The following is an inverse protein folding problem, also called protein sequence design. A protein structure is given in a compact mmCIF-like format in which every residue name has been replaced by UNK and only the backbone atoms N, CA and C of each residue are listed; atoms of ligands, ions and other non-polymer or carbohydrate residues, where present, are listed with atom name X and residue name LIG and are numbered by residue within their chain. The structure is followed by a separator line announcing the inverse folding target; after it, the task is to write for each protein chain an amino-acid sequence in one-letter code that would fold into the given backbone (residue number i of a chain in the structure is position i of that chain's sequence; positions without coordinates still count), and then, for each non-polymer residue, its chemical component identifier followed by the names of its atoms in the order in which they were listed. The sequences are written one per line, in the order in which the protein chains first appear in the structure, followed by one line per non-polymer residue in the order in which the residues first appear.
data_IF_799904168637
#
_entry.id   IF_799904168637
#
_cell.length_a   1.000
_cell.length_b   1.000
_cell.length_c   1.000
_cell.angle_alpha   90.00
_cell.angle_beta   90.00
_cell.angle_gamma   90.00
#
_symmetry.space_group_name_H-M   'P 1'
#
loop_
_entity.id
_entity.type
_entity.pdbx_description
1 polymer ?
#
# COMPACT_ATOMS: atom_id res chain seq x y z
N UNK A 1 26.43 15.82 8.36
CA UNK A 1 25.00 16.81 8.48
C UNK A 1 25.13 18.12 8.75
N UNK A 2 26.53 18.70 8.10
CA UNK A 2 27.08 19.97 8.26
C UNK A 2 26.86 20.67 7.11
N UNK A 3 25.93 20.26 5.68
CA UNK A 3 26.08 20.69 4.65
C UNK A 3 24.09 20.88 4.08
N UNK A 4 23.48 20.68 4.71
CA UNK A 4 21.89 20.86 4.24
C UNK A 4 21.21 22.46 4.89
N UNK A 5 20.84 23.50 4.17
CA UNK A 5 20.52 24.18 4.52
C UNK A 5 19.06 24.90 5.19
N UNK A 6 18.73 23.56 5.54
CA UNK A 6 17.18 23.78 6.47
C UNK A 6 17.53 22.32 7.64
N UNK A 7 18.46 22.43 8.69
CA UNK A 7 18.22 21.81 9.72
C UNK A 7 17.06 20.81 10.13
N UNK A 8 15.77 22.08 10.50
CA UNK A 8 14.81 21.10 11.01
C UNK A 8 13.97 20.07 10.40
N UNK A 9 13.73 20.56 8.41
CA UNK A 9 13.02 20.01 7.76
C UNK A 9 14.00 18.36 7.28
N UNK A 10 15.53 18.55 7.60
CA UNK A 10 16.52 17.65 7.14
C UNK A 10 16.38 16.73 8.57
N UNK A 11 16.15 17.04 9.50
CA UNK A 11 15.60 15.80 10.88
C UNK A 11 14.37 15.16 10.75
N UNK A 12 13.31 16.13 9.83
CA UNK A 12 11.92 15.47 9.83
C UNK A 12 11.74 14.22 8.70
N UNK A 13 12.85 14.11 8.40
CA UNK A 13 12.80 12.72 7.60
C UNK A 13 13.09 11.68 7.91
N UNK A 14 11.87 10.46 8.05
CA UNK A 14 12.27 8.80 8.29
C UNK A 14 13.38 8.45 8.53
N UNK A 15 14.25 8.66 7.72
CA UNK A 15 15.53 7.95 7.59
C UNK A 15 16.39 8.72 8.40
N UNK A 16 16.32 10.13 8.26
CA UNK A 16 17.26 10.98 9.34
C UNK A 16 17.31 10.62 10.93
N UNK A 17 15.70 10.41 11.24
CA UNK A 17 15.30 10.14 12.93
C UNK A 17 16.20 8.70 12.95
N UNK A 18 15.64 7.86 11.96
CA UNK A 18 16.58 6.33 12.62
C UNK A 18 17.85 6.76 12.43
N UNK A 19 18.88 7.53 11.82
CA UNK A 19 20.18 7.79 12.04
C UNK A 19 20.21 8.74 13.12
N UNK A 20 19.53 9.29 13.88
CA UNK A 20 19.97 10.28 15.00
C UNK A 20 19.70 9.34 15.91
N UNK A 21 18.22 8.31 16.06
CA UNK A 21 18.18 7.49 17.17
C UNK A 21 19.46 6.29 17.58
N UNK A 22 19.59 5.92 16.08
CA UNK A 22 21.04 5.28 16.38
C UNK A 22 22.39 5.85 16.79
N UNK A 23 22.19 6.76 16.43
CA UNK A 23 23.87 7.66 17.04
C UNK A 23 23.64 7.12 18.59
N UNK A 24 22.14 8.31 18.94
CA UNK A 24 22.14 9.01 20.77
C UNK A 24 22.04 7.36 21.03
N UNK A 25 21.38 6.08 20.82
CA UNK A 25 21.55 4.72 21.30
C UNK A 25 23.10 4.54 21.74
N UNK A 26 24.13 4.83 20.45
CA UNK A 26 25.18 4.53 20.75
C UNK A 26 25.90 5.38 21.50
N UNK A 27 25.98 6.86 22.00
CA UNK A 27 25.90 7.72 22.64
C UNK A 27 26.25 7.49 24.15
N UNK A 28 24.60 7.27 24.39
CA UNK A 28 23.86 6.80 25.66
C UNK A 28 24.75 5.85 26.15
N UNK A 29 24.85 4.44 25.13
CA UNK A 29 25.58 3.47 25.94
C UNK A 29 27.11 3.65 25.94
N UNK A 30 27.89 4.50 25.39
CA UNK A 30 29.27 5.12 25.72
C UNK A 30 29.15 5.83 27.14
N UNK A 31 28.50 6.72 27.69
CA UNK A 31 28.28 7.36 28.44
C UNK A 31 27.69 6.40 29.99
N UNK A 32 26.40 5.91 29.52
CA UNK A 32 26.16 4.74 30.68
C UNK A 32 27.42 3.98 31.24
N UNK A 33 28.33 3.44 30.08
CA UNK A 33 29.22 1.95 30.64
C UNK A 33 30.60 3.37 31.41
N UNK A 34 30.56 4.40 31.24
CA UNK A 34 31.32 5.40 32.18
C UNK A 34 31.08 5.60 33.23
N UNK A 35 29.63 5.85 33.29
CA UNK A 35 28.85 6.51 34.52
C UNK A 35 28.36 4.92 35.28
N UNK A 36 28.13 3.88 34.72
CA UNK A 36 27.82 2.86 35.63
C UNK A 36 28.98 1.89 36.38
N UNK A 37 30.41 2.63 36.18
CA UNK A 37 31.53 1.79 36.99
C UNK A 37 31.23 2.13 37.89
N UNK A 38 30.80 3.21 38.84
CA UNK A 38 30.65 3.46 40.24
C UNK A 38 28.82 2.65 40.92
N UNK A 39 28.83 2.14 41.37
CA UNK A 39 28.05 1.33 42.51
C UNK A 39 26.43 1.56 42.57
N UNK A 40 25.91 1.73 41.65
CA UNK A 40 24.21 2.12 41.83
C UNK A 40 23.91 0.28 40.72
N UNK A 41 22.91 -0.04 41.70
CA UNK A 41 22.15 -0.89 41.24
C UNK A 41 20.93 -0.82 40.18
N UNK A 42 19.93 -0.04 40.91
CA UNK A 42 18.96 0.51 41.21
C UNK A 42 18.82 0.97 39.65
N UNK A 43 19.84 2.30 38.84
CA UNK A 43 19.41 2.57 37.91
C UNK A 43 19.67 1.84 36.34
N UNK A 44 20.49 0.28 36.95
CA UNK A 44 20.51 -0.46 35.97
C UNK A 44 19.33 -1.53 35.30
N UNK A 45 18.34 -1.04 35.89
CA UNK A 45 16.81 -1.78 35.26
C UNK A 45 16.52 -0.42 34.54
N UNK A 46 16.17 0.66 34.66
CA UNK A 46 15.60 1.75 33.47
C UNK A 46 16.63 1.65 32.53
N UNK A 47 17.72 1.15 32.94
CA UNK A 47 19.05 1.40 31.40
C UNK A 47 18.63 0.15 30.60
N UNK A 48 17.92 -1.17 31.38
CA UNK A 48 17.75 -2.23 30.38
C UNK A 48 16.86 -1.52 29.08
N UNK A 49 16.18 -0.92 28.95
CA UNK A 49 15.34 -0.09 27.94
C UNK A 49 16.56 0.15 26.86
N UNK A 50 17.63 1.08 27.28
CA UNK A 50 19.22 1.25 25.72
C UNK A 50 19.46 -0.26 25.67
N UNK A 51 19.26 -1.45 26.38
CA UNK A 51 19.88 -2.71 25.31
C UNK A 51 18.47 -2.97 24.65
N UNK A 52 17.38 -2.56 24.34
CA UNK A 52 16.67 -3.04 23.55
C UNK A 52 16.80 -1.88 22.43
N UNK A 53 16.71 -0.91 22.61
CA UNK A 53 17.27 0.57 21.91
C UNK A 53 18.40 0.09 20.88
N UNK A 54 19.76 -0.56 21.09
CA UNK A 54 20.55 -1.24 20.24
C UNK A 54 20.20 -2.00 19.54
N UNK A 55 18.91 -3.05 19.55
CA UNK A 55 18.38 -3.44 18.59
C UNK A 55 18.02 -2.73 17.26
N UNK A 56 17.79 -1.43 17.48
CA UNK A 56 17.17 -0.70 16.50
C UNK A 56 18.37 -0.51 15.49
N UNK A 57 19.08 -0.25 16.03
CA UNK A 57 21.16 0.12 15.48
C UNK A 57 20.75 -1.30 14.12
N UNK A 58 20.21 -2.20 13.74
CA UNK A 58 19.48 -3.16 13.08
C UNK A 58 19.13 -2.83 11.74
N UNK A 59 18.46 -2.12 12.33
CA UNK A 59 17.07 -1.51 11.22
C UNK A 59 18.65 -0.42 10.17
N UNK A 60 19.41 0.25 10.55
CA UNK A 60 20.31 0.94 9.89
C UNK A 60 20.51 0.66 8.53
N UNK A 61 20.71 -0.94 8.98
CA UNK A 61 22.11 -1.45 8.34
C UNK A 61 20.72 -2.22 7.10
N UNK A 62 19.57 -2.81 7.48
CA UNK A 62 18.72 -3.51 6.30
C UNK A 62 18.05 -2.03 5.64
N UNK A 63 18.29 -2.30 4.37
CA UNK A 63 17.74 -1.47 3.21
C UNK A 63 16.77 -1.55 3.16
N UNK A 64 16.37 -2.94 2.92
CA UNK A 64 14.49 -3.50 2.99
C UNK A 64 14.11 -2.51 3.81
N UNK A 65 14.07 -2.34 5.36
CA UNK A 65 13.43 -2.06 6.19
C UNK A 65 13.65 -0.62 6.29
N UNK A 66 14.34 0.37 5.63
CA UNK A 66 14.12 1.59 4.85
C UNK A 66 13.05 2.02 4.09
N UNK A 67 12.96 0.86 2.86
CA UNK A 67 11.78 0.88 1.85
C UNK A 67 10.90 0.41 2.44
N UNK A 68 10.47 -0.18 3.14
CA UNK A 68 9.51 -0.76 4.23
C UNK A 68 8.74 0.86 4.94
N UNK A 69 9.80 1.82 5.83
CA UNK A 69 9.40 2.93 5.86
C UNK A 69 8.99 3.81 5.17
N UNK A 70 9.37 3.84 3.74
CA UNK A 70 8.88 5.36 2.63
C UNK A 70 7.77 4.19 2.68
N UNK A 71 7.28 3.18 1.76
CA UNK A 71 6.53 2.53 2.00
C UNK A 71 5.26 2.94 2.98
N UNK A 72 5.30 2.79 3.78
CA UNK A 72 4.51 3.12 5.38
C UNK A 72 4.02 4.58 5.30
N UNK A 73 5.26 5.71 5.25
CA UNK A 73 4.79 6.70 4.53
C UNK A 73 3.88 6.95 3.80
N UNK A 74 3.97 6.79 2.74
CA UNK A 74 3.10 6.52 1.22
C UNK A 74 2.17 6.16 1.38
N UNK A 75 1.47 5.11 2.28
CA UNK A 75 0.31 4.70 2.42
C UNK A 75 -0.19 5.15 3.66
N UNK A 76 0.55 5.61 4.92
CA UNK A 76 0.19 6.46 5.87
C UNK A 76 -1.02 6.95 6.18
N UNK A 77 -1.29 7.68 5.03
CA UNK A 77 -2.55 8.55 5.09
C UNK A 77 -3.71 8.01 5.07
N UNK A 78 -4.00 6.72 4.00
CA UNK A 78 -5.02 5.18 4.28
C UNK A 78 -4.95 4.84 5.36
N UNK A 79 -3.60 4.59 6.18
CA UNK A 79 -3.80 3.68 7.20
C UNK A 79 -3.53 4.31 8.66
N UNK A 80 -4.00 5.93 8.42
CA UNK A 80 -4.47 6.76 9.55
C UNK A 80 -5.74 6.90 9.36
N UNK A 81 -6.94 7.09 8.37
CA UNK A 81 -8.07 7.07 8.00
C UNK A 81 -8.80 5.68 8.61
N UNK A 82 -8.16 4.38 8.60
CA UNK A 82 -8.50 3.49 8.98
C UNK A 82 -8.59 3.55 10.43
N UNK A 83 -7.62 3.20 10.81
CA UNK A 83 -7.09 3.52 12.52
C UNK A 83 -8.24 4.25 13.30
N UNK A 84 -8.03 5.60 12.39
CA UNK A 84 -9.46 6.77 12.97
C UNK A 84 -10.72 6.33 12.85
N UNK A 85 -11.26 5.32 12.25
CA UNK A 85 -12.69 4.73 12.22
C UNK A 85 -12.79 3.39 12.91
N UNK A 86 -11.41 2.32 13.38
CA UNK A 86 -11.38 1.61 14.40
C UNK A 86 -11.91 2.24 15.43
N UNK A 87 -10.81 3.53 15.69
CA UNK A 87 -10.72 3.76 17.45
C UNK A 87 -11.93 4.59 17.24
N UNK A 88 -12.95 5.35 16.25
CA UNK A 88 -14.36 5.93 16.32
C UNK A 88 -15.88 5.15 17.50
N UNK A 89 -15.05 3.37 16.24
CA UNK A 89 -16.10 2.39 16.70
C UNK A 89 -15.40 1.70 18.56
N UNK A 90 -14.72 1.90 18.85
CA UNK A 90 -14.04 1.75 20.45
C UNK A 90 -14.67 2.43 21.05
N UNK A 91 -14.72 3.94 20.77
CA UNK A 91 -15.30 5.00 21.24
C UNK A 91 -16.54 4.70 21.15
N UNK A 92 -17.47 4.94 20.73
CA UNK A 92 -19.09 4.10 20.49
C UNK A 92 -19.27 3.02 21.39
N UNK A 93 -18.80 1.79 21.08
CA UNK A 93 -18.94 0.63 22.02
C UNK A 93 -18.51 0.75 23.28
N UNK A 94 -17.67 1.55 23.80
CA UNK A 94 -17.39 1.51 25.06
C UNK A 94 -18.56 2.15 25.71
N UNK A 95 -18.57 3.39 25.22
CA UNK A 95 -19.66 4.14 25.62
C UNK A 95 -21.10 3.45 25.93
N UNK A 96 -21.44 2.79 25.04
CA UNK A 96 -22.63 1.66 24.83
C UNK A 96 -22.92 0.94 25.98
N UNK A 97 -21.24 -0.02 26.07
CA UNK A 97 -21.29 -1.07 26.93
C UNK A 97 -21.15 -0.24 28.58
N UNK A 98 -20.62 0.89 29.34
CA UNK A 98 -20.47 1.32 30.10
C UNK A 98 -22.28 2.18 30.50
N UNK A 99 -23.20 2.64 29.80
CA UNK A 99 -24.20 2.71 29.56
C UNK A 99 -24.79 1.68 29.78
N UNK A 100 -25.15 0.84 29.23
CA UNK A 100 -25.62 -0.99 28.94
C UNK A 100 -25.63 -1.47 30.32
N UNK A 101 -24.37 -1.12 30.76
CA UNK A 101 -24.06 -1.89 32.03
C UNK A 101 -24.65 -1.15 33.42
N UNK A 102 -25.20 0.37 32.99
CA UNK A 102 -25.68 0.88 34.32
C UNK A 102 -27.63 1.53 34.34
N UNK A 103 -27.51 0.82 33.19
CA UNK A 103 -29.13 0.76 33.24
C UNK A 103 -29.80 -0.22 34.12
N UNK A 104 -29.23 -1.20 34.70
CA UNK A 104 -29.60 -2.18 35.44
C UNK A 104 -28.90 -2.19 36.59
N UNK A 105 -29.39 -2.39 37.72
CA UNK A 105 -28.46 -2.28 39.12
C UNK A 105 -27.80 -3.68 39.06
N UNK A 106 -27.28 -3.71 38.82
CA UNK A 106 -25.57 -5.15 38.63
C UNK A 106 -24.66 -4.69 40.32
N UNK A 107 -24.71 -5.57 41.25
CA UNK A 107 -23.58 -5.34 42.37
C UNK A 107 -22.03 -5.80 41.78
N UNK A 108 -22.07 -6.47 41.00
CA UNK A 108 -20.88 -7.12 40.43
C UNK A 108 -20.28 -6.10 39.47
N UNK A 109 -20.66 -4.52 39.16
CA UNK A 109 -20.46 -3.90 37.93
C UNK A 109 -18.72 -3.62 37.78
N UNK A 110 -18.33 -4.06 36.93
CA UNK A 110 -16.76 -3.82 36.01
C UNK A 110 -16.39 -2.73 35.70
N UNK A 111 -17.69 -2.19 35.05
CA UNK A 111 -17.45 -1.07 34.24
C UNK A 111 -17.66 0.27 35.14
N UNK A 112 -16.94 0.67 35.87
CA UNK A 112 -16.80 1.68 37.01
C UNK A 112 -16.45 2.83 36.43
N UNK A 113 -16.15 3.05 35.41
CA UNK A 113 -15.73 4.55 34.51
C UNK A 113 -15.47 4.24 32.89
N UNK A 114 -15.33 5.27 32.36
CA UNK A 114 -14.88 5.47 30.84
C UNK A 114 -13.96 4.22 30.25
N UNK A 115 -12.97 4.87 30.81
CA UNK A 115 -11.81 4.22 30.43
C UNK A 115 -11.48 2.96 30.29
N UNK A 116 -12.08 2.32 31.80
CA UNK A 116 -12.61 0.96 31.88
C UNK A 116 -13.24 0.26 30.64
N UNK A 117 -14.02 0.78 30.25
CA UNK A 117 -14.80 0.59 28.89
C UNK A 117 -14.02 0.80 27.68
N UNK A 118 -13.37 1.55 27.67
CA UNK A 118 -12.25 1.70 26.33
C UNK A 118 -11.36 0.61 26.35
N UNK A 119 -10.90 -0.15 27.07
CA UNK A 119 -9.69 -0.96 27.65
C UNK A 119 -10.59 -2.14 27.07
N UNK A 120 -11.74 -2.58 27.13
CA UNK A 120 -12.84 -3.72 26.83
C UNK A 120 -12.91 -3.91 25.74
N UNK A 121 -13.33 -2.39 24.94
CA UNK A 121 -13.24 -2.67 23.72
C UNK A 121 -12.51 -2.58 22.85
N UNK A 122 -10.77 -2.22 23.30
CA UNK A 122 -9.75 -2.43 22.31
C UNK A 122 -9.75 -3.98 22.02
N UNK A 123 -9.90 -4.74 23.84
CA UNK A 123 -9.49 -5.96 23.74
C UNK A 123 -10.73 -6.64 22.94
N UNK A 124 -12.06 -6.59 23.16
CA UNK A 124 -13.09 -6.92 22.15
C UNK A 124 -13.13 -6.86 20.21
N UNK A 125 -12.79 -5.61 19.86
CA UNK A 125 -12.62 -5.23 18.25
C UNK A 125 -11.39 -5.57 18.05
N UNK A 126 -10.53 -5.85 18.37
CA UNK A 126 -9.35 -6.38 18.47
C UNK A 126 -9.54 -7.77 18.41
N UNK A 127 -10.45 -8.35 18.79
CA UNK A 127 -10.80 -10.31 18.82
C UNK A 127 -9.97 -10.47 20.03
N UNK A 128 -9.24 -10.30 20.76
CA UNK A 128 -8.38 -10.94 21.73
C UNK A 128 -8.92 -11.52 22.90
N UNK A 129 -10.21 -10.80 23.54
CA UNK A 129 -10.83 -11.05 24.29
C UNK A 129 -10.50 -11.72 25.52
N UNK A 130 -9.38 -11.34 26.70
CA UNK A 130 -8.91 -11.72 27.67
C UNK A 130 -9.88 -12.46 28.82
N UNK A 131 -11.91 -11.84 28.74
CA UNK A 131 -12.73 -12.08 29.89
C UNK A 131 -11.95 -11.84 31.11
N UNK A 132 -11.09 -10.73 31.71
CA UNK A 132 -11.09 -9.78 32.44
C UNK A 132 -12.07 -9.20 33.02
N UNK A 133 -12.57 -8.39 32.06
CA UNK A 133 -14.08 -7.53 31.63
C UNK A 133 -14.76 -8.18 30.82
N UNK A 134 -16.25 -8.39 31.47
CA UNK A 134 -17.40 -8.90 30.60
C UNK A 134 -18.69 -8.34 31.27
N UNK A 135 -19.72 -7.73 30.18
CA UNK A 135 -20.96 -7.37 30.57
C UNK A 135 -21.89 -8.37 31.43
N UNK A 136 -22.25 -8.05 32.17
CA UNK A 136 -22.95 -9.53 32.93
C UNK A 136 -24.67 -8.84 32.49
N UNK A 137 -24.69 -7.93 32.11
CA UNK A 137 -26.46 -7.36 31.63
C UNK A 137 -27.15 -7.66 30.69
N UNK A 138 -28.18 -8.00 30.60
CA UNK A 138 -29.36 -8.43 29.21
C UNK A 138 -28.21 -7.33 28.35
N UNK A 139 -28.50 -5.84 28.39
CA UNK A 139 -28.48 -4.88 27.42
C UNK A 139 -26.62 -5.06 26.98
N UNK A 140 -26.03 -5.11 28.06
CA UNK A 140 -24.57 -5.19 28.14
C UNK A 140 -24.24 -6.16 27.11
N UNK A 141 -24.36 -7.46 27.32
CA UNK A 141 -24.42 -8.90 26.62
C UNK A 141 -24.84 -8.66 24.74
N UNK A 142 -26.04 -7.96 24.62
CA UNK A 142 -26.39 -7.66 23.41
C UNK A 142 -25.32 -6.50 22.81
N UNK A 143 -24.89 -5.51 23.64
CA UNK A 143 -23.72 -4.53 22.85
C UNK A 143 -22.58 -5.37 22.58
N UNK A 144 -22.20 -6.47 23.46
CA UNK A 144 -20.83 -6.83 23.43
C UNK A 144 -21.14 -8.02 22.19
N UNK A 145 -22.31 -8.81 21.84
CA UNK A 145 -22.31 -9.26 20.29
C UNK A 145 -22.33 -8.78 19.18
N UNK A 146 -22.93 -7.36 19.40
CA UNK A 146 -22.98 -6.62 18.33
C UNK A 146 -21.54 -6.27 18.19
N UNK A 147 -20.83 -5.88 19.00
CA UNK A 147 -19.22 -5.15 19.19
C UNK A 147 -18.31 -6.45 18.55
N UNK A 148 -18.72 -7.31 19.09
CA UNK A 148 -17.62 -8.91 18.67
C UNK A 148 -18.34 -8.84 16.57
N UNK A 149 -19.21 -8.83 16.24
CA UNK A 149 -19.72 -8.93 15.03
C UNK A 149 -19.04 -7.15 14.27
N UNK A 150 -19.08 -6.49 14.94
CA UNK A 150 -19.20 -5.22 14.15
C UNK A 150 -17.18 -5.14 14.35
N UNK A 151 -17.36 -5.76 14.74
CA UNK A 151 -15.71 -5.43 15.12
C UNK A 151 -14.80 -6.20 14.32
N UNK A 152 -15.23 -7.48 13.93
CA UNK A 152 -14.67 -8.11 13.11
C UNK A 152 -15.22 -8.02 11.76
N UNK A 153 -15.97 -7.41 11.48
CA UNK A 153 -16.16 -6.02 10.00
C UNK A 153 -15.58 -5.19 9.27
N UNK A 154 -15.58 -4.69 11.16
CA UNK A 154 -14.53 -3.15 11.13
C UNK A 154 -13.00 -3.52 10.53
N UNK A 155 -12.78 -4.49 10.85
CA UNK A 155 -11.20 -5.04 10.59
C UNK A 155 -11.04 -5.60 9.41
N UNK A 156 -11.94 -6.53 8.93
CA UNK A 156 -11.54 -7.18 7.94
C UNK A 156 -12.08 -6.52 6.39
N UNK A 157 -13.18 -5.84 6.18
CA UNK A 157 -13.07 -4.33 4.97
C UNK A 157 -11.52 -3.84 4.85
N UNK A 158 -11.09 -3.19 5.52
CA UNK A 158 -9.99 -1.78 5.37
C UNK A 158 -8.81 -2.60 5.34
N UNK A 159 -8.19 -3.89 6.00
CA UNK A 159 -7.07 -4.38 6.18
C UNK A 159 -6.76 -5.17 4.26
N UNK A 160 -7.65 -5.77 3.98
CA UNK A 160 -7.33 -6.22 2.13
C UNK A 160 -7.14 -4.85 1.51
N UNK A 161 -7.96 -3.82 1.69
CA UNK A 161 -7.79 -2.48 0.45
C UNK A 161 -6.65 -1.59 1.23
N UNK A 162 -5.98 -1.96 1.78
CA UNK A 162 -4.76 -1.30 2.48
C UNK A 162 -3.82 -1.70 2.50
N UNK A 163 -3.93 -3.63 2.62
CA UNK A 163 -2.62 -4.53 1.75
C UNK A 163 -2.82 -4.32 0.17
N UNK A 164 -3.86 -4.28 -0.62
CA UNK A 164 -3.57 -3.61 -1.92
C UNK A 164 -2.62 -2.98 -2.26
N UNK A 165 -3.23 -1.33 -1.52
CA UNK A 165 -2.64 -0.63 -2.37
C UNK A 165 -1.28 -0.67 -1.40
N UNK A 166 -0.86 -0.89 0.16
CA UNK A 166 0.48 -1.46 -0.04
C UNK A 166 1.23 -1.69 -0.67
N UNK A 167 0.95 -3.12 -1.61
CA UNK A 167 1.50 -3.94 -2.37
C UNK A 167 1.40 -2.92 -3.84
N UNK A 168 0.90 -2.12 -4.04
CA UNK A 168 1.14 -1.53 -5.54
C UNK A 168 2.13 -0.16 -5.01
N UNK A 169 2.66 0.29 -3.85
CA UNK A 169 3.20 1.22 -3.34
C UNK A 169 4.95 0.42 -3.21
N UNK A 170 5.07 -0.38 -2.45
CA UNK A 170 6.14 -0.67 -2.33
C UNK A 170 6.39 -1.87 -3.26
N UNK A 171 5.81 -2.07 -4.52
CA UNK A 171 6.30 -2.53 -5.95
C UNK A 171 6.71 -1.48 -6.83
N UNK A 172 6.11 -0.13 -6.29
CA UNK A 172 7.26 0.86 -7.16
C UNK A 172 8.21 1.22 -6.65
N UNK A 173 8.55 1.39 -5.19
CA UNK A 173 9.24 2.09 -4.10
C UNK A 173 10.24 0.78 -4.90
N UNK A 174 10.21 -1.12 -4.64
CA UNK A 174 11.14 -1.47 -5.46
C UNK A 174 12.01 -1.77 -6.18
N UNK A 175 10.89 -1.27 -7.78
CA UNK A 175 11.19 -1.15 -8.98
C UNK A 175 12.06 -0.08 -9.23
N UNK A 176 11.84 1.17 -8.52
CA UNK A 176 12.57 2.23 -8.42
C UNK A 176 14.15 1.98 -8.08
N UNK A 177 14.22 1.16 -6.55
CA UNK A 177 15.54 0.72 -6.37
C UNK A 177 16.82 -0.27 -7.13
N UNK A 178 16.17 -1.23 -7.53
CA UNK A 178 16.58 -2.40 -8.72
C UNK A 178 16.76 -1.33 -9.95
N UNK A 179 16.38 -0.61 -10.51
CA UNK A 179 16.91 0.23 -11.42
C UNK A 179 18.14 0.89 -11.41
N UNK A 180 19.63 0.58 -12.16
CA UNK A 180 20.42 1.13 -12.09
C UNK A 180 20.19 2.88 -12.36
N UNK A 181 20.96 3.43 -11.54
CA UNK A 181 21.55 5.01 -11.43
C UNK A 181 21.25 6.00 -12.57
N UNK A 182 21.62 5.29 -13.72
CA UNK A 182 21.96 6.11 -14.91
C UNK A 182 20.91 6.47 -16.21
N UNK A 183 19.78 6.51 -15.20
CA UNK A 183 18.66 6.93 -16.51
C UNK A 183 17.66 8.20 -15.99
N UNK A 184 18.44 8.70 -15.11
CA UNK A 184 17.52 10.33 -14.85
C UNK A 184 17.64 11.50 -15.94
N UNK A 185 17.64 10.74 -16.81
CA UNK A 185 17.76 12.29 -18.39
C UNK A 185 16.43 12.21 -18.14
N UNK A 186 15.27 13.03 -17.24
CA UNK A 186 13.71 13.67 -17.38
C UNK A 186 14.25 13.83 -18.88
N UNK A 187 13.52 13.06 -19.91
CA UNK A 187 13.25 13.98 -21.18
C UNK A 187 12.23 14.94 -20.87
N UNK A 188 13.20 15.82 -21.01
CA UNK A 188 12.48 17.44 -21.15
C UNK A 188 11.88 17.27 -22.83
N UNK A 189 10.46 17.69 -23.14
CA UNK A 189 9.51 17.75 -23.94
C UNK A 189 10.30 18.87 -24.68
N UNK A 190 11.34 19.25 -24.54
CA UNK A 190 12.10 20.07 -25.41
C UNK A 190 12.87 19.88 -26.67
N UNK A 191 13.38 18.56 -26.93
CA UNK A 191 13.96 17.87 -27.82
C UNK A 191 13.72 17.34 -28.73
N UNK A 192 12.30 17.33 -28.95
CA UNK A 192 11.82 16.59 -30.13
C UNK A 192 11.76 17.27 -31.29
N UNK A 193 13.12 18.25 -31.59
CA UNK A 193 13.13 17.94 -33.32
C UNK A 193 12.61 17.17 -34.26
N UNK A 194 11.72 17.68 -34.61
CA UNK A 194 10.32 17.01 -35.64
C UNK A 194 11.48 16.75 -36.94
N UNK A 195 11.79 15.34 -37.32
CA UNK A 195 12.50 14.80 -37.95
C UNK A 195 11.65 14.78 -39.43
N UNK A 196 10.51 15.76 -39.80
CA UNK A 196 10.39 16.24 -41.30
C UNK A 196 11.23 16.76 -41.90
N UNK A 197 12.03 15.88 -42.45
CA UNK A 197 12.67 16.76 -43.93
C UNK A 197 12.00 16.79 -44.49
N UNK A 198 12.27 18.53 -45.39
CA UNK A 198 11.05 19.30 -46.29
C UNK A 198 11.52 18.30 -47.31
N UNK A 199 11.89 17.50 -47.91
CA UNK A 199 12.39 16.80 -48.78
C UNK A 199 11.01 15.58 -49.49
N UNK A 200 10.42 15.12 -48.02
CA UNK A 200 9.28 14.08 -48.44
C UNK A 200 8.04 14.22 -48.76
N UNK A 201 7.97 16.19 -48.23
CA UNK A 201 6.64 16.55 -48.58
C UNK A 201 6.45 17.40 -50.30
N UNK A 202 7.70 17.32 -50.56
CA UNK A 202 7.58 17.57 -51.94
C UNK A 202 7.27 16.55 -53.50
N UNK A 203 7.67 15.19 -52.82
CA UNK A 203 7.62 13.98 -53.54
C UNK A 203 6.09 13.47 -53.59
N UNK A 204 5.58 13.58 -52.29
CA UNK A 204 4.14 13.38 -52.02
C UNK A 204 3.55 14.46 -52.45
N UNK A 205 3.42 15.57 -52.49
CA UNK A 205 2.87 16.67 -53.31
C UNK A 205 2.77 16.32 -54.52
N UNK A 206 3.87 15.82 -55.54
CA UNK A 206 4.00 15.56 -56.84
C UNK A 206 3.10 14.39 -57.14
N UNK A 207 2.93 13.28 -56.32
CA UNK A 207 2.29 12.06 -56.62
C UNK A 207 0.66 11.98 -56.24
N UNK A 208 0.41 13.70 -55.58
CA UNK A 208 -1.35 13.84 -55.26
C UNK A 208 -1.97 15.02 -55.80
N UNK A 209 -0.71 15.35 -57.27
CA UNK A 209 -1.46 15.82 -58.45
C UNK A 209 -2.50 15.04 -59.54
N UNK A 210 -3.88 14.88 -59.40
CA UNK A 210 -4.83 14.72 -60.03
C UNK A 210 -4.90 14.72 -61.49
N UNK A 211 -3.99 13.18 -62.17
CA UNK A 211 -4.18 13.21 -63.81
C UNK A 211 -5.60 13.05 -63.78
N UNK A 212 -6.56 14.42 -64.70
CA UNK A 212 -7.39 14.67 -65.11
C UNK A 212 -7.85 13.54 -66.55
N UNK A 213 -8.88 12.61 -66.22
CA UNK A 213 -9.81 11.97 -67.18
C UNK A 213 -10.97 11.69 -67.03
N UNK A 214 -11.74 11.78 -68.15
CA UNK A 214 -12.79 12.37 -68.80
C UNK A 214 -13.98 11.89 -67.39
N UNK A 215 -14.74 12.98 -67.24
CA UNK A 215 -16.41 12.17 -66.87
C UNK A 215 -17.78 11.83 -68.44
N UNK A 216 -18.29 10.81 -67.95
CA UNK A 216 -19.45 10.24 -68.93
C UNK A 216 -20.56 10.13 -68.17
N UNK A 217 -21.64 10.87 -67.62
CA UNK A 217 -22.72 10.46 -67.80
C UNK A 217 -23.22 9.13 -67.08
N UNK A 218 -24.64 9.09 -65.99
CA UNK A 218 -25.64 9.54 -65.86
C UNK A 218 -26.56 8.79 -64.96
N UNK A 219 -26.85 8.67 -63.90
CA UNK A 219 -28.43 9.38 -63.39
C UNK A 219 -28.78 8.73 -62.02
N UNK A 220 -29.22 9.57 -61.18
CA UNK A 220 -30.76 9.27 -60.82
C UNK A 220 -31.16 8.26 -60.73
N UNK A 221 -31.71 7.77 -59.28
CA UNK A 221 -33.12 7.04 -59.00
C UNK A 221 -33.07 6.38 -57.42
N UNK A 222 -33.74 6.74 -57.01
CA UNK A 222 -34.35 5.79 -55.66
C UNK A 222 -34.11 5.06 -54.71
N UNK A 223 -34.43 5.24 -53.11
CA UNK A 223 -35.05 5.00 -52.31
C UNK A 223 -35.08 3.23 -52.31
N UNK A 224 -34.76 2.83 -50.98
CA UNK A 224 -35.30 2.65 -49.21
C UNK A 224 -34.71 2.11 -48.80
N UNK A 225 -35.32 2.46 -47.46
CA UNK A 225 -35.63 1.80 -45.72
C UNK A 225 -34.76 0.88 -45.70
N UNK A 226 -34.59 0.58 -44.27
CA UNK A 226 -34.13 -0.60 -43.52
C UNK A 226 -32.38 -0.75 -43.28
N UNK A 227 -31.99 -1.13 -42.52
CA UNK A 227 -32.54 -0.91 -40.49
C UNK A 227 -31.31 -1.59 -40.37
N UNK A 228 -31.00 -0.60 -38.92
CA UNK A 228 -30.62 -1.61 -37.61
C UNK A 228 -29.08 -2.63 -37.80
N UNK A 229 -28.09 -1.93 -37.67
CA UNK A 229 -27.00 -3.27 -37.14
C UNK A 229 -26.15 -2.12 -36.47
N UNK A 230 -26.61 -2.66 -34.78
CA UNK A 230 -24.85 -2.20 -34.06
C UNK A 230 -23.95 -3.15 -34.11
N UNK A 231 -22.48 -3.14 -34.47
CA UNK A 231 -21.89 -4.16 -34.16
C UNK A 231 -20.74 -4.48 -33.51
N UNK A 232 -20.82 -5.82 -33.21
CA UNK A 232 -19.86 -6.85 -32.18
C UNK A 232 -19.23 -7.43 -33.70
N UNK A 233 -17.95 -7.72 -32.25
CA UNK A 233 -17.60 -8.63 -32.72
C UNK A 233 -16.77 -9.36 -33.80
N UNK A 234 -15.67 -9.02 -34.63
CA UNK A 234 -14.61 -10.07 -35.23
C UNK A 234 -13.27 -10.38 -34.64
N UNK A 235 -13.10 -11.17 -34.45
CA UNK A 235 -11.59 -12.12 -33.91
C UNK A 235 -11.36 -12.06 -35.43
N UNK A 236 -10.16 -12.10 -35.85
CA UNK A 236 -9.43 -12.47 -37.14
C UNK A 236 -8.55 -13.97 -36.40
N UNK A 237 -8.76 -15.39 -37.15
CA UNK A 237 -7.81 -16.41 -37.35
C UNK A 237 -7.09 -16.42 -38.50
N UNK A 238 -6.17 -16.64 -38.41
CA UNK A 238 -5.50 -17.73 -40.02
C UNK A 238 -4.60 -16.89 -40.64
N UNK A 239 -3.28 -16.96 -41.58
CA UNK A 239 -3.39 -18.29 -41.89
C UNK A 239 -2.11 -19.70 -41.98
N UNK A 240 -2.64 -20.19 -42.37
CA UNK A 240 -1.27 -21.70 -42.23
C UNK A 240 -0.54 -21.60 -43.52
N UNK A 241 0.46 -21.77 -43.69
CA UNK A 241 1.37 -23.25 -44.47
C UNK A 241 2.80 -22.51 -44.91
N UNK A 242 3.79 -24.29 -44.55
CA UNK A 242 4.30 -24.69 -45.42
C UNK A 242 5.01 -25.60 -45.04
N UNK A 243 5.25 -27.11 -45.49
CA UNK A 243 5.89 -28.09 -45.38
C UNK A 243 7.36 -27.80 -44.91
N UNK A 244 7.48 -29.63 -44.84
CA UNK A 244 8.67 -30.38 -44.83
C UNK A 244 9.39 -30.48 -43.15
N UNK A 245 9.61 -31.92 -43.03
CA UNK A 245 10.27 -32.84 -43.85
C UNK A 245 10.67 -34.01 -42.91
N UNK A 246 9.74 -35.24 -42.89
CA UNK A 246 10.30 -36.97 -42.33
C UNK A 246 11.53 -36.49 -41.23
N UNK A 247 10.92 -37.47 -40.00
CA UNK A 247 11.91 -38.76 -39.91
C UNK A 247 11.63 -39.52 -38.81
N UNK A 248 11.30 -40.84 -38.84
CA UNK A 248 11.79 -42.29 -37.49
C UNK A 248 11.19 -41.81 -36.35
N UNK A 249 9.38 -42.39 -36.11
CA UNK A 249 9.76 -43.55 -35.84
C UNK A 249 10.55 -44.08 -34.48
N UNK A 250 9.81 -44.35 -33.36
CA UNK A 250 9.69 -45.17 -32.49
C UNK A 250 11.09 -45.67 -31.65
N UNK A 251 10.85 -44.97 -30.18
CA UNK A 251 11.96 -45.95 -28.93
C UNK A 251 10.76 -45.64 -28.03
N UNK A 252 10.76 -46.05 -26.54
CA UNK A 252 10.90 -45.83 -25.70
C UNK A 252 9.23 -45.59 -25.17
N UNK A 253 8.46 -46.72 -25.49
CA UNK A 253 7.59 -47.33 -24.05
C UNK A 253 8.73 -48.71 -23.68
N UNK A 254 9.65 -48.83 -22.53
CA UNK A 254 9.69 -50.02 -21.79
C UNK A 254 10.62 -49.53 -20.34
N UNK A 255 10.15 -50.21 -19.45
CA UNK A 255 10.95 -50.16 -18.19
C UNK A 255 11.57 -48.88 -17.61
N UNK A 256 11.60 -48.61 -16.85
CA UNK A 256 11.06 -49.14 -15.46
C UNK A 256 10.35 -48.73 -14.04
#
# INVERSE_FOLDING_TARGET
MFFCPNLPKFLKTPVNIIDFIATVSFYIDWALDKALSGKNRDSVEFFSIIRVLRLFKLTQHSTGLKILIQTFKASAQELFLLVFFVLLAIVIFAALVYYGERVEDNPENQFKSIPVGLWWAVVTICTIGFGDLVPKTYLGRLVGSLCALMGVLTIALPVPIIVGNFSMFYSHAQARSKLPKKRQRVLQPKDLKPIVGKATTAAILNSLAPRRQSMHHNEIGHNTLSALATPLLVCPDGPDKRKNSTSNAGKFSKLM
#
